data_IF_722104035389
#
_entry.id   IF_722104035389
#
_cell.length_a   1.000
_cell.length_b   1.000
_cell.length_c   1.000
_cell.angle_alpha   90.00
_cell.angle_beta   90.00
_cell.angle_gamma   90.00
#
_symmetry.space_group_name_H-M   'P 1'
#
loop_
_entity.id
_entity.type
_entity.pdbx_description
1 polymer ?
#
# COMPACT_ATOMS: atom_id res chain seq x y z
N UNK A 1 -17.26 4.85 5.07
CA UNK A 1 -16.37 5.65 6.83
C UNK A 1 -15.24 6.32 5.63
N UNK A 2 -14.67 7.58 5.16
CA UNK A 2 -13.54 7.70 5.30
C UNK A 2 -12.95 7.34 6.47
N UNK A 3 -11.45 7.18 5.85
CA UNK A 3 -10.83 7.36 6.65
C UNK A 3 -9.70 8.35 6.90
N UNK A 4 -9.53 9.48 7.73
CA UNK A 4 -8.58 10.76 7.41
C UNK A 4 -7.13 10.05 7.03
N UNK A 5 -6.30 10.71 6.61
CA UNK A 5 -5.28 10.30 5.67
C UNK A 5 -3.99 9.98 7.01
N UNK A 6 -4.46 10.85 7.80
CA UNK A 6 -3.30 11.33 9.75
C UNK A 6 -3.39 9.78 10.31
N UNK A 7 -4.88 9.37 10.04
CA UNK A 7 -5.34 8.29 11.15
C UNK A 7 -4.97 7.20 10.64
N UNK A 8 -5.17 7.14 8.91
CA UNK A 8 -5.00 5.90 8.19
C UNK A 8 -3.21 5.60 8.02
N UNK A 9 -2.18 7.20 8.17
CA UNK A 9 -1.33 6.43 8.00
C UNK A 9 -0.27 6.13 9.44
N UNK A 10 -1.23 6.28 11.40
CA UNK A 10 -1.22 6.11 12.14
C UNK A 10 -1.83 4.49 12.22
N UNK A 11 -2.87 3.80 11.31
CA UNK A 11 -2.86 2.67 11.25
C UNK A 11 -2.00 1.43 10.35
N UNK A 12 -1.52 2.26 9.99
CA UNK A 12 -0.51 1.46 8.76
C UNK A 12 1.04 1.14 10.23
N UNK A 13 1.44 2.57 10.74
CA UNK A 13 2.35 1.85 11.79
C UNK A 13 1.96 1.19 12.68
N UNK A 14 0.89 1.34 12.84
CA UNK A 14 0.32 0.12 14.33
C UNK A 14 0.53 -0.93 14.05
N UNK A 15 0.12 -0.81 12.77
CA UNK A 15 -0.27 -2.90 11.91
C UNK A 15 1.14 -3.16 11.50
N UNK A 16 1.99 -2.29 11.12
CA UNK A 16 3.39 -2.96 11.01
C UNK A 16 4.07 -3.44 11.80
N UNK A 17 4.03 -2.60 13.36
CA UNK A 17 4.05 -3.09 14.68
C UNK A 17 4.03 -4.62 15.29
N UNK A 18 2.69 -4.40 15.00
CA UNK A 18 1.98 -5.87 15.33
C UNK A 18 2.53 -6.98 14.29
N UNK A 19 2.97 -7.01 12.66
CA UNK A 19 3.49 -7.89 11.97
C UNK A 19 4.67 -8.29 12.48
N UNK A 20 5.57 -7.52 13.14
CA UNK A 20 6.69 -7.29 13.30
C UNK A 20 6.43 -8.60 14.36
N UNK A 21 5.90 -8.24 15.74
CA UNK A 21 5.46 -8.82 17.08
C UNK A 21 5.20 -10.34 17.13
N UNK A 22 4.57 -10.59 15.15
CA UNK A 22 3.43 -11.56 15.19
C UNK A 22 5.01 -12.76 14.32
N UNK A 23 5.70 -11.85 14.13
CA UNK A 23 6.49 -12.88 13.42
C UNK A 23 7.62 -12.87 14.48
N UNK A 24 7.92 -12.40 15.58
CA UNK A 24 8.88 -12.63 16.54
C UNK A 24 8.54 -14.05 16.85
N UNK A 25 7.11 -14.00 17.43
CA UNK A 25 6.44 -14.95 18.19
C UNK A 25 6.24 -16.45 17.38
N UNK A 26 6.64 -16.31 16.10
CA UNK A 26 6.38 -17.34 14.65
C UNK A 26 5.41 -17.79 14.11
N UNK A 27 4.51 -16.89 14.59
CA UNK A 27 2.62 -16.75 14.10
C UNK A 27 3.14 -16.01 12.72
N UNK A 28 3.48 -16.99 11.73
CA UNK A 28 3.53 -16.42 10.24
C UNK A 28 2.36 -15.92 9.87
N UNK A 29 1.41 -16.89 9.86
CA UNK A 29 0.07 -16.53 9.07
C UNK A 29 -0.67 -15.73 9.38
N UNK A 30 -0.33 -15.21 10.55
CA UNK A 30 -0.94 -13.95 11.15
C UNK A 30 -0.05 -12.32 10.79
N UNK A 31 1.15 -12.94 10.87
CA UNK A 31 2.30 -11.68 9.94
C UNK A 31 1.68 -11.62 9.11
N UNK A 32 1.45 -12.45 8.17
CA UNK A 32 1.44 -12.42 6.45
C UNK A 32 -0.37 -11.69 5.96
N UNK A 33 -1.37 -12.01 7.02
CA UNK A 33 -2.62 -11.52 7.33
C UNK A 33 -2.65 -9.71 7.45
N UNK A 34 -1.70 -9.49 8.09
CA UNK A 34 -1.42 -8.12 8.69
C UNK A 34 -0.55 -7.26 7.55
N UNK A 35 0.02 -7.98 7.11
CA UNK A 35 0.85 -7.21 5.69
C UNK A 35 0.26 -6.88 4.46
N UNK A 36 -0.61 -8.42 4.37
CA UNK A 36 -1.80 -7.91 3.52
C UNK A 36 -2.82 -7.03 3.54
N UNK A 37 -3.32 -6.31 4.76
CA UNK A 37 -3.97 -5.45 5.12
C UNK A 37 -3.01 -4.21 5.22
N UNK A 38 -1.97 -4.25 5.04
CA UNK A 38 -1.03 -2.88 4.92
C UNK A 38 -1.12 -2.58 3.62
N UNK A 39 -1.03 -3.42 3.06
CA UNK A 39 -0.96 -3.34 1.55
C UNK A 39 -2.24 -2.51 1.01
N UNK A 40 -3.20 -3.41 1.14
CA UNK A 40 -4.36 -3.06 0.73
C UNK A 40 -5.10 -1.04 1.36
N UNK A 41 -4.45 -0.84 2.73
CA UNK A 41 -4.87 0.12 3.38
C UNK A 41 -3.53 1.29 2.20
N UNK A 42 -2.47 1.12 2.27
CA UNK A 42 -1.71 1.98 1.34
C UNK A 42 -2.13 2.06 0.35
N UNK A 43 -2.62 1.32 -0.70
CA UNK A 43 -3.31 1.16 -1.84
C UNK A 43 -4.74 2.32 -1.71
N UNK A 44 -5.27 2.22 -1.17
CA UNK A 44 -6.24 2.90 -0.42
C UNK A 44 -6.03 4.60 -0.18
N UNK A 45 -4.99 4.66 0.31
CA UNK A 45 -4.32 6.27 0.47
C UNK A 45 -3.70 6.71 -0.88
N UNK A 46 -3.49 5.70 -1.88
CA UNK A 46 -2.33 6.31 -2.95
C UNK A 46 -3.72 6.66 -3.94
N UNK A 47 -4.60 5.20 -3.86
CA UNK A 47 -5.93 5.71 -4.69
C UNK A 47 -6.28 7.12 -4.22
N UNK A 48 -6.78 7.41 -3.03
CA UNK A 48 -7.39 9.07 -2.59
C UNK A 48 -6.44 9.80 -2.97
N UNK A 49 -5.33 9.94 -3.43
CA UNK A 49 -3.99 11.11 -3.53
C UNK A 49 -4.35 11.28 -5.17
N UNK A 50 -4.66 9.85 -6.17
CA UNK A 50 -4.98 10.17 -7.70
C UNK A 50 -6.17 11.03 -7.80
N UNK A 51 -7.14 10.65 -6.91
CA UNK A 51 -8.27 11.14 -7.20
C UNK A 51 -8.20 12.50 -6.78
N UNK A 52 -7.32 12.82 -5.97
CA UNK A 52 -6.99 14.59 -5.64
C UNK A 52 -6.04 15.05 -7.15
N UNK A 53 -5.25 14.25 -7.35
CA UNK A 53 -4.11 15.25 -8.19
C UNK A 53 -3.74 13.62 -9.42
N UNK A 54 -4.46 13.91 -10.95
CA UNK A 54 -4.40 12.57 -11.43
C UNK A 54 -2.82 12.27 -12.07
N UNK A 55 -2.39 13.52 -12.04
CA UNK A 55 -0.77 13.48 -12.83
C UNK A 55 -0.25 12.40 -11.54
N UNK A 56 -0.29 12.02 -10.44
CA UNK A 56 0.43 11.01 -10.06
C UNK A 56 0.28 9.69 -10.04
N UNK A 57 -0.55 9.44 -10.99
CA UNK A 57 -0.70 8.02 -12.05
C UNK A 57 0.68 7.97 -12.69
N UNK A 58 0.49 9.26 -13.67
CA UNK A 58 1.34 9.03 -14.61
C UNK A 58 3.23 9.43 -14.19
N UNK A 59 3.61 9.97 -12.49
CA UNK A 59 4.30 9.95 -12.41
C UNK A 59 5.13 8.41 -11.12
N UNK A 60 3.35 7.64 -11.37
CA UNK A 60 3.77 6.34 -10.89
C UNK A 60 4.77 5.17 -11.56
N UNK A 61 3.83 5.54 -12.89
CA UNK A 61 4.62 4.69 -14.40
C UNK A 61 5.79 5.18 -14.30
N UNK A 62 5.84 6.33 -14.51
CA UNK A 62 7.86 6.61 -14.66
C UNK A 62 8.71 6.07 -13.38
N UNK A 63 7.81 5.98 -12.42
CA UNK A 63 8.86 5.19 -11.43
C UNK A 63 8.81 3.64 -11.47
N UNK A 64 7.87 3.15 -11.83
CA UNK A 64 8.08 1.73 -11.94
C UNK A 64 9.06 1.16 -13.18
N UNK A 65 9.66 2.17 -13.98
CA UNK A 65 10.27 2.03 -15.25
C UNK A 65 11.87 2.41 -14.29
N UNK A 66 12.02 2.82 -13.33
CA UNK A 66 13.39 3.56 -12.59
C UNK A 66 14.19 2.37 -11.72
N UNK A 67 13.19 1.96 -11.23
CA UNK A 67 13.30 1.38 -9.92
C UNK A 67 13.00 -0.24 -10.35
N UNK A 68 14.47 -1.06 -10.30
CA UNK A 68 13.72 -2.73 -10.68
C UNK A 68 13.73 -3.01 -9.50
N UNK A 69 14.35 -2.66 -8.21
CA UNK A 69 13.91 -3.24 -6.76
C UNK A 69 12.60 -2.98 -6.60
N UNK A 70 11.56 -2.36 -6.74
CA UNK A 70 10.99 -1.67 -6.41
C UNK A 70 9.68 -2.00 -7.52
N UNK A 71 10.13 -2.87 -8.88
CA UNK A 71 8.80 -2.72 -9.56
C UNK A 71 7.67 -3.69 -9.36
N UNK A 72 8.29 -4.89 -8.59
CA UNK A 72 7.03 -5.45 -8.23
C UNK A 72 5.68 -4.97 -7.83
N UNK A 73 6.36 -3.96 -6.65
CA UNK A 73 5.06 -3.67 -5.53
C UNK A 73 4.61 -2.17 -6.53
N UNK A 74 5.28 -1.68 -7.49
CA UNK A 74 5.01 -0.38 -8.33
C UNK A 74 3.88 -1.39 -9.49
N UNK A 75 4.32 -2.61 -9.58
CA UNK A 75 3.16 -3.29 -10.74
C UNK A 75 1.94 -3.88 -10.30
N UNK A 76 2.11 -4.01 -8.99
CA UNK A 76 1.17 -4.48 -7.86
C UNK A 76 0.10 -3.59 -7.72
N UNK A 77 0.97 -2.39 -7.29
CA UNK A 77 -0.09 -1.13 -7.38
C UNK A 77 -1.08 -0.80 -8.35
N UNK A 78 -0.23 -0.28 -9.96
CA UNK A 78 -0.64 -0.28 -10.58
C UNK A 78 -2.00 -0.62 -11.82
N UNK A 79 -1.57 -2.34 -11.87
CA UNK A 79 -2.87 -3.37 -11.69
C UNK A 79 -3.91 -3.15 -10.71
N UNK A 80 -3.90 -2.95 -9.40
CA UNK A 80 -4.42 -2.58 -8.81
C UNK A 80 -5.73 -1.36 -9.07
N UNK A 81 -4.68 -0.16 -9.50
CA UNK A 81 -5.43 0.94 -10.35
C UNK A 81 -6.02 0.58 -11.32
N UNK A 82 -5.71 0.02 -11.95
CA UNK A 82 -5.97 -0.31 -13.45
C UNK A 82 -7.59 -0.86 -12.69
N UNK A 83 -7.72 -1.84 -12.11
CA UNK A 83 -8.99 -2.43 -11.91
C UNK A 83 -9.97 -1.92 -11.42
N UNK A 84 -9.42 -0.70 -10.65
CA UNK A 84 -10.36 0.31 -10.28
C UNK A 84 -10.87 1.14 -11.25
N UNK A 85 -10.32 1.17 -12.35
CA UNK A 85 -10.82 1.57 -13.74
C UNK A 85 -9.87 2.91 -13.63
N UNK A 86 -9.06 3.18 -12.75
CA UNK A 86 -7.91 4.40 -13.55
C UNK A 86 -6.59 4.19 -14.55
#
# INVERSE_FOLDING_TARGET
MKLDHDAAIKLLHVSADQAVLAEKRGDIENANAIKENIKRLGYSIVEEEIKKNPELLELLYLESLRHSEKQQLHKDLLDYLKDKGY
#
